data_IF_599423393137
#
_entry.id   IF_599423393137
#
_cell.length_a   1.000
_cell.length_b   1.000
_cell.length_c   1.000
_cell.angle_alpha   90.00
_cell.angle_beta   90.00
_cell.angle_gamma   90.00
#
_symmetry.space_group_name_H-M   'P 1'
#
loop_
_entity.id
_entity.type
_entity.pdbx_description
1 polymer ?
#
# COMPACT_ATOMS: atom_id res chain seq x y z
N UNK A 1 33.31 -34.65 -0.51
CA UNK A 1 32.93 -34.35 -1.68
C UNK A 1 31.72 -34.32 -1.32
N UNK A 2 30.88 -33.01 -1.51
CA UNK A 2 29.62 -32.78 -1.12
C UNK A 2 28.98 -33.53 0.06
N UNK A 3 27.75 -32.22 0.27
CA UNK A 3 27.15 -30.91 -0.03
C UNK A 3 27.24 -30.29 1.48
N UNK A 4 27.96 -28.56 0.78
CA UNK A 4 27.49 -27.52 1.97
C UNK A 4 25.95 -26.96 2.00
N UNK A 5 25.94 -26.16 2.88
CA UNK A 5 24.90 -25.66 2.89
C UNK A 5 23.23 -25.59 2.58
N UNK A 6 22.57 -25.74 3.44
CA UNK A 6 21.06 -25.21 3.44
C UNK A 6 20.87 -24.57 4.27
N UNK A 7 21.62 -24.20 5.20
CA UNK A 7 21.61 -22.95 6.62
C UNK A 7 20.22 -21.80 5.73
N UNK A 8 19.44 -22.27 4.90
CA UNK A 8 18.93 -20.96 4.33
C UNK A 8 17.22 -21.06 4.47
N UNK A 9 16.77 -21.82 5.05
CA UNK A 9 15.22 -21.37 6.14
C UNK A 9 15.10 -20.55 7.17
N UNK A 10 16.07 -19.95 7.60
CA UNK A 10 15.70 -18.94 8.73
C UNK A 10 15.68 -17.68 8.66
N UNK A 11 14.88 -17.48 7.65
CA UNK A 11 15.01 -15.55 7.52
C UNK A 11 12.81 -15.22 6.85
N UNK A 12 12.46 -16.51 7.58
CA UNK A 12 11.06 -15.90 6.77
C UNK A 12 9.74 -15.49 8.36
N UNK A 13 10.75 -15.33 9.94
CA UNK A 13 9.80 -15.33 10.33
C UNK A 13 10.30 -14.16 11.60
N UNK A 14 11.23 -12.72 11.44
CA UNK A 14 11.38 -11.63 11.49
C UNK A 14 10.07 -10.58 10.80
N UNK A 15 9.00 -10.87 10.69
CA UNK A 15 8.01 -9.82 10.50
C UNK A 15 7.17 -10.13 12.13
N UNK A 16 7.83 -9.67 12.91
CA UNK A 16 8.01 -10.08 15.08
C UNK A 16 7.40 -8.52 15.07
N UNK A 17 6.92 -8.00 14.74
CA UNK A 17 5.90 -6.29 15.00
C UNK A 17 5.08 -6.00 14.03
N UNK A 18 3.72 -6.16 14.43
CA UNK A 18 2.80 -5.96 13.22
C UNK A 18 3.05 -4.54 12.11
N UNK A 19 3.13 -4.74 11.29
CA UNK A 19 4.13 -3.38 10.48
C UNK A 19 2.41 -2.79 10.67
N UNK A 20 2.66 -1.29 10.63
CA UNK A 20 1.41 -0.36 10.86
C UNK A 20 0.46 -0.68 9.63
N UNK A 21 -0.74 -0.31 9.53
CA UNK A 21 -1.92 -0.73 8.56
C UNK A 21 -2.47 0.50 8.50
N UNK A 22 -3.09 0.52 7.26
CA UNK A 22 -4.12 1.88 7.13
C UNK A 22 -5.49 1.67 7.61
N UNK A 23 -5.93 2.25 8.51
CA UNK A 23 -7.06 2.34 9.31
C UNK A 23 -8.23 3.07 8.42
N UNK A 24 -9.24 2.83 7.11
CA UNK A 24 -9.50 3.41 7.29
C UNK A 24 -11.25 3.29 7.58
N UNK A 25 -11.10 2.83 8.77
CA UNK A 25 -12.92 2.40 9.74
C UNK A 25 -13.55 4.04 9.47
N UNK A 26 -13.07 5.04 10.08
CA UNK A 26 -13.69 6.40 9.47
C UNK A 26 -12.45 7.20 9.06
N UNK A 27 -12.52 9.06 8.64
CA UNK A 27 -11.74 10.22 7.94
C UNK A 27 -10.55 10.12 9.09
N UNK A 28 -11.30 10.24 10.44
CA UNK A 28 -9.99 10.30 11.35
C UNK A 28 -9.31 9.60 11.54
N UNK A 29 -9.40 8.22 11.43
CA UNK A 29 -8.78 7.06 11.90
C UNK A 29 -7.73 6.82 10.04
N UNK A 30 -8.42 7.08 9.37
CA UNK A 30 -7.41 7.17 8.17
C UNK A 30 -6.12 8.23 8.15
N UNK A 31 -6.64 9.60 8.49
CA UNK A 31 -5.62 10.58 8.40
C UNK A 31 -4.62 10.21 8.99
N UNK A 32 -4.58 9.34 10.35
CA UNK A 32 -4.17 9.13 11.80
C UNK A 32 -2.98 8.04 11.18
N UNK A 33 -3.39 7.08 10.53
CA UNK A 33 -3.08 5.79 10.44
C UNK A 33 -1.85 6.36 8.78
N UNK A 34 -2.52 6.86 8.01
CA UNK A 34 -1.42 7.30 6.71
C UNK A 34 0.01 8.43 7.36
N UNK A 35 -0.51 9.31 8.65
CA UNK A 35 -0.13 9.89 9.38
C UNK A 35 1.51 9.18 10.17
N UNK A 36 1.00 8.41 10.70
CA UNK A 36 1.89 7.64 11.72
C UNK A 36 2.39 6.61 10.69
N UNK A 37 2.07 6.20 9.69
CA UNK A 37 2.65 5.66 8.67
C UNK A 37 3.88 6.40 7.85
N UNK A 38 3.27 7.38 7.64
CA UNK A 38 4.26 8.41 6.20
C UNK A 38 5.40 8.82 7.39
N UNK A 39 5.20 9.23 8.85
CA UNK A 39 6.38 9.51 9.67
C UNK A 39 7.72 8.55 9.86
N UNK A 40 7.21 7.10 9.47
CA UNK A 40 8.25 6.08 9.62
C UNK A 40 8.86 5.85 8.56
N UNK A 41 8.37 6.11 7.19
CA UNK A 41 8.84 6.20 6.02
C UNK A 41 10.06 7.31 5.56
N UNK A 42 11.05 6.67 4.47
CA UNK A 42 12.49 7.78 4.42
C UNK A 42 12.43 7.39 3.04
N UNK A 43 13.24 8.36 2.65
CA UNK A 43 13.84 8.41 0.75
C UNK A 43 12.67 7.58 -0.22
N UNK A 44 13.37 6.75 -1.13
CA UNK A 44 12.74 6.06 -1.97
C UNK A 44 11.44 5.30 -1.26
N UNK A 45 11.52 4.69 0.06
CA UNK A 45 10.19 4.22 -0.35
C UNK A 45 9.13 4.94 0.18
N UNK A 46 9.22 6.00 0.93
CA UNK A 46 8.17 6.86 0.98
C UNK A 46 7.77 7.91 -0.03
N UNK A 47 8.62 8.15 -1.19
CA UNK A 47 8.48 8.47 -2.74
C UNK A 47 7.32 7.41 -3.28
N UNK A 48 7.38 6.31 -3.13
CA UNK A 48 7.13 5.55 -3.61
C UNK A 48 5.58 5.12 -3.14
N UNK A 49 5.48 4.92 -1.93
CA UNK A 49 4.35 5.10 -1.38
C UNK A 49 3.48 6.25 -1.53
N UNK A 50 4.06 7.17 -1.45
CA UNK A 50 2.77 8.77 -1.79
C UNK A 50 2.78 8.34 -3.64
N UNK A 51 3.50 8.05 -4.40
CA UNK A 51 2.88 7.98 -5.69
C UNK A 51 1.86 6.78 -5.56
N UNK A 52 2.38 5.48 -5.43
CA UNK A 52 1.21 4.55 -5.50
C UNK A 52 -0.24 4.74 -5.11
N UNK A 53 -0.44 5.90 -3.43
CA UNK A 53 -1.23 6.05 -3.09
C UNK A 53 -1.95 7.20 -3.95
N UNK A 54 -1.02 7.88 -4.64
CA UNK A 54 -1.63 9.08 -5.67
C UNK A 54 -2.15 7.85 -6.96
N UNK A 55 -1.93 6.82 -7.40
CA UNK A 55 -2.18 6.37 -8.60
C UNK A 55 -3.27 5.38 -7.95
N UNK A 56 -3.63 5.10 -6.81
CA UNK A 56 -4.81 4.85 -6.31
C UNK A 56 -6.16 5.46 -5.84
N UNK A 57 -5.62 6.58 -5.78
CA UNK A 57 -7.05 7.66 -5.48
C UNK A 57 -7.50 8.05 -7.47
N UNK A 58 -6.41 7.94 -8.33
CA UNK A 58 -6.78 8.52 -9.61
C UNK A 58 -7.54 7.74 -10.51
N UNK A 59 -7.41 6.58 -10.09
CA UNK A 59 -7.72 5.15 -10.64
C UNK A 59 -9.38 4.65 -9.91
N UNK A 60 -9.20 4.89 -8.34
CA UNK A 60 -10.53 5.10 -7.99
C UNK A 60 -11.87 5.84 -8.11
N UNK A 61 -10.77 7.04 -8.41
CA UNK A 61 -11.56 8.14 -9.12
C UNK A 61 -12.56 7.76 -10.91
N UNK A 62 -11.81 7.56 -11.39
CA UNK A 62 -11.83 7.10 -12.87
C UNK A 62 -13.16 5.95 -12.94
N UNK A 63 -12.78 4.50 -12.26
CA UNK A 63 -13.86 3.46 -11.52
C UNK A 63 -15.15 3.96 -10.99
N UNK A 64 -14.91 4.77 -10.27
CA UNK A 64 -16.14 5.61 -9.96
C UNK A 64 -17.00 6.35 -11.04
N UNK A 65 -16.61 6.70 -11.50
CA UNK A 65 -17.23 7.67 -12.49
C UNK A 65 -18.03 8.70 -12.53
N UNK A 66 -17.39 9.27 -11.65
CA UNK A 66 -18.03 10.50 -10.95
C UNK A 66 -18.35 10.38 -9.84
N UNK A 67 -18.71 9.08 -9.42
CA UNK A 67 -19.45 8.71 -7.93
C UNK A 67 -18.91 8.83 -6.65
N UNK A 68 -19.17 9.76 -5.95
CA UNK A 68 -18.65 10.36 -4.79
C UNK A 68 -18.33 8.89 -3.15
N UNK A 69 -19.54 8.55 -3.14
CA UNK A 69 -20.00 7.03 -2.52
C UNK A 69 -19.05 5.95 -3.58
N UNK A 70 -19.62 5.75 -4.00
CA UNK A 70 -18.36 4.61 -4.80
C UNK A 70 -16.88 5.23 -4.69
N UNK A 71 -16.82 6.23 -5.48
CA UNK A 71 -15.24 6.47 -4.98
C UNK A 71 -14.26 6.19 -3.39
N UNK A 72 -15.31 6.77 -2.45
CA UNK A 72 -14.97 6.70 -1.23
C UNK A 72 -14.39 4.59 -0.68
N UNK A 73 -15.52 4.11 -1.37
CA UNK A 73 -15.94 2.76 -0.64
C UNK A 73 -15.17 2.26 -1.78
N UNK A 74 -14.49 1.71 -2.69
CA UNK A 74 -13.30 1.62 -3.63
C UNK A 74 -11.77 1.86 -2.69
N UNK A 75 -11.65 3.28 -2.63
CA UNK A 75 -10.64 3.54 -1.70
C UNK A 75 -10.51 2.58 -0.55
N UNK A 76 -11.54 2.75 0.24
CA UNK A 76 -11.28 1.68 1.48
C UNK A 76 -11.11 0.64 1.33
N UNK A 77 -12.13 -0.28 0.64
CA UNK A 77 -12.04 -1.47 -0.08
C UNK A 77 -10.26 -1.83 -0.04
N UNK A 78 -9.72 -0.94 -1.53
CA UNK A 78 -7.96 -1.07 -1.78
C UNK A 78 -7.07 -0.59 -0.09
N UNK A 79 -7.16 0.28 0.57
CA UNK A 79 -6.23 0.40 1.20
C UNK A 79 -6.75 -0.19 3.25
N UNK A 80 -7.54 -0.40 2.76
CA UNK A 80 -8.19 -0.72 4.47
C UNK A 80 -6.97 -2.16 4.59
N UNK A 81 -6.27 -2.39 5.92
CA UNK A 81 -5.40 -3.36 6.68
C UNK A 81 -4.08 -3.32 6.07
N UNK A 82 -3.66 -2.44 4.83
CA UNK A 82 -2.93 -2.32 4.35
C UNK A 82 -1.45 -1.84 4.66
N UNK A 83 -0.52 -2.50 4.90
CA UNK A 83 1.12 -2.28 4.98
C UNK A 83 1.44 -1.19 4.08
N UNK A 84 2.68 0.17 4.19
CA UNK A 84 3.15 0.49 3.20
C UNK A 84 3.48 -0.17 2.21
N UNK A 85 3.95 -1.29 1.83
CA UNK A 85 4.59 -2.63 0.94
C UNK A 85 3.65 -2.94 0.08
N UNK A 86 2.67 -2.81 0.59
CA UNK A 86 1.23 -3.47 -0.13
C UNK A 86 1.22 -2.33 -0.58
N UNK A 87 0.63 -1.12 -0.18
CA UNK A 87 0.10 0.03 -1.12
C UNK A 87 1.02 0.28 -2.30
N UNK A 88 2.45 0.20 -2.14
CA UNK A 88 3.45 -0.02 -3.11
C UNK A 88 3.00 -0.57 -4.02
N UNK A 89 2.71 -2.37 -4.09
CA UNK A 89 2.29 -2.97 -4.97
C UNK A 89 1.20 -2.40 -5.45
N UNK A 90 0.10 -2.34 -4.74
CA UNK A 90 -0.75 -2.09 -5.19
C UNK A 90 -0.78 -0.93 -6.14
N UNK A 91 -0.56 0.00 -5.68
CA UNK A 91 -0.56 1.36 -6.85
C UNK A 91 0.73 1.45 -7.97
N UNK A 92 1.51 0.21 -8.03
CA UNK A 92 2.59 -0.59 -8.95
C UNK A 92 1.79 -0.97 -10.08
N UNK A 93 0.58 -1.45 -9.60
CA UNK A 93 -0.45 -2.40 -10.81
C UNK A 93 -1.39 -1.37 -10.98
N UNK A 94 -1.72 -0.03 -10.60
CA UNK A 94 -2.39 0.37 -11.05
C UNK A 94 -2.25 1.13 -12.29
N UNK A 95 -2.80 0.73 -13.20
CA UNK A 95 -2.69 1.51 -14.49
C UNK A 95 -3.02 2.68 -14.55
N UNK A 96 -2.72 3.92 -14.74
CA UNK A 96 -3.11 5.03 -15.32
C UNK A 96 -3.35 5.17 -16.84
N UNK A 97 -4.18 5.57 -17.22
CA UNK A 97 -4.61 6.03 -18.49
C UNK A 97 -3.46 6.98 -18.91
N UNK A 98 -3.33 6.10 -20.77
CA UNK A 98 -1.72 6.52 -21.46
C UNK A 98 -0.75 5.71 -20.92
N UNK A 99 -0.60 5.30 -19.94
CA UNK A 99 0.67 4.18 -19.30
C UNK A 99 0.21 2.95 -20.48
N UNK A 100 1.68 2.47 -21.54
CA UNK A 100 1.66 1.54 -22.29
C UNK A 100 1.53 0.56 -21.38
N UNK A 101 0.97 -0.94 -22.17
CA UNK A 101 1.13 -2.37 -21.46
C UNK A 101 2.89 -2.76 -21.46
#
# INVERSE_FOLDING_TARGET
MRKLLFVLISVVLLTGCGDKTIDASSPENLKKSISDMVSELEGDRLQSFNISMGRIMINSAIEAAGDDKKKQAIIKNKINGKTASEIIKIGENEKLPGEAD
#
